data_IF_726276445294
#
_entry.id   IF_726276445294
#
_cell.length_a   1.000
_cell.length_b   1.000
_cell.length_c   1.000
_cell.angle_alpha   90.00
_cell.angle_beta   90.00
_cell.angle_gamma   90.00
#
_symmetry.space_group_name_H-M   'P 1'
#
loop_
_entity.id
_entity.type
_entity.pdbx_description
1 polymer ?
#
# COMPACT_ATOMS: atom_id res chain seq x y z
N UNK A 1 21.67 10.86 48.62
CA UNK A 1 22.00 9.93 47.67
C UNK A 1 21.45 9.11 46.66
N UNK A 2 21.58 9.46 45.51
CA UNK A 2 19.83 9.73 44.98
C UNK A 2 20.58 8.58 43.25
N UNK A 3 20.39 7.72 43.16
CA UNK A 3 20.50 6.30 42.28
C UNK A 3 19.92 6.84 41.01
N UNK A 4 19.90 7.45 40.38
CA UNK A 4 18.89 8.13 38.89
C UNK A 4 19.66 8.74 37.90
N UNK A 5 20.54 8.18 37.79
CA UNK A 5 21.51 9.64 36.41
C UNK A 5 22.50 8.75 35.40
N UNK A 6 21.92 7.31 35.27
CA UNK A 6 21.97 6.17 34.70
C UNK A 6 21.23 5.62 33.70
N UNK A 7 20.55 7.19 32.85
CA UNK A 7 19.38 6.42 31.68
C UNK A 7 20.49 7.07 30.87
N UNK A 8 21.15 6.90 29.37
CA UNK A 8 21.59 7.41 28.58
C UNK A 8 20.44 7.66 27.69
N UNK A 9 20.00 9.14 27.96
CA UNK A 9 18.67 10.23 26.92
C UNK A 9 19.27 9.56 25.49
N UNK A 10 17.49 8.92 25.43
CA UNK A 10 18.15 9.07 23.44
C UNK A 10 18.45 10.48 22.46
N UNK A 11 18.99 10.79 22.15
CA UNK A 11 19.51 12.14 21.74
C UNK A 11 18.38 12.66 21.28
N UNK A 12 18.61 14.15 21.49
CA UNK A 12 17.62 15.15 21.57
C UNK A 12 16.71 15.20 19.84
N UNK A 13 15.46 15.35 20.03
CA UNK A 13 14.58 15.07 18.64
C UNK A 13 14.87 16.79 18.75
N UNK A 14 14.91 17.47 17.81
CA UNK A 14 15.13 18.96 17.54
C UNK A 14 13.90 18.76 17.07
N UNK A 15 12.65 19.42 17.46
CA UNK A 15 11.62 19.58 17.59
C UNK A 15 11.18 20.62 16.59
N UNK A 16 12.20 20.71 15.51
CA UNK A 16 12.38 22.12 14.57
C UNK A 16 12.71 21.03 12.61
N UNK A 17 13.26 19.95 13.27
CA UNK A 17 13.45 18.86 11.98
C UNK A 17 11.95 18.19 11.64
N UNK A 18 11.42 18.22 10.53
CA UNK A 18 10.12 17.23 10.40
C UNK A 18 11.09 15.62 10.77
N UNK A 19 9.55 14.83 11.65
CA UNK A 19 10.08 13.81 12.11
C UNK A 19 10.48 13.04 11.06
N UNK A 20 11.14 11.87 11.45
CA UNK A 20 11.36 10.47 10.50
C UNK A 20 10.20 10.13 10.09
N UNK A 21 9.06 10.64 10.96
CA UNK A 21 7.47 9.50 10.57
C UNK A 21 6.57 10.79 9.47
N UNK A 22 7.17 11.45 9.57
CA UNK A 22 6.21 12.59 8.42
C UNK A 22 7.55 12.65 7.11
N UNK A 23 8.40 12.58 6.97
CA UNK A 23 9.62 12.26 6.03
C UNK A 23 9.75 10.86 5.09
N UNK A 24 10.08 10.09 5.91
CA UNK A 24 10.22 8.67 5.65
C UNK A 24 8.93 7.67 5.84
N UNK A 25 7.95 7.78 7.06
CA UNK A 25 6.76 6.79 6.94
C UNK A 25 5.50 7.61 6.43
N UNK A 26 5.47 8.73 5.15
CA UNK A 26 4.51 9.91 5.09
C UNK A 26 3.33 9.83 6.12
N UNK A 27 3.95 10.43 7.32
CA UNK A 27 3.33 10.77 8.17
C UNK A 27 2.30 9.85 8.45
N UNK A 28 2.22 8.62 8.07
CA UNK A 28 1.15 7.77 8.45
C UNK A 28 2.19 6.65 9.79
N UNK A 29 3.39 6.96 10.07
CA UNK A 29 3.88 6.17 11.29
C UNK A 29 4.50 6.68 12.03
N UNK A 30 5.33 5.82 12.89
CA UNK A 30 6.60 6.90 13.63
C UNK A 30 8.35 5.39 13.32
N UNK A 31 8.98 6.29 13.52
CA UNK A 31 10.56 5.71 13.02
C UNK A 31 10.87 4.91 14.36
N UNK A 32 10.99 3.43 14.65
CA UNK A 32 11.54 2.70 15.44
C UNK A 32 12.87 2.14 14.78
N UNK A 33 13.97 1.89 16.03
CA UNK A 33 15.16 1.13 15.85
C UNK A 33 14.38 -0.61 15.92
N UNK A 34 14.95 -1.05 14.80
CA UNK A 34 14.83 -2.68 15.00
C UNK A 34 15.03 -3.47 15.95
N UNK A 35 14.36 -4.05 16.54
CA UNK A 35 14.60 -5.08 18.05
C UNK A 35 16.02 -5.43 17.46
N UNK A 36 17.18 -5.04 17.78
CA UNK A 36 18.44 -6.03 17.62
C UNK A 36 19.39 -4.76 17.12
N UNK A 37 18.92 -3.90 17.10
CA UNK A 37 20.26 -2.66 17.05
C UNK A 37 20.96 -2.48 15.52
N UNK A 38 20.53 -2.37 14.74
CA UNK A 38 20.84 -2.03 13.26
C UNK A 38 20.81 -0.21 13.46
N UNK A 39 21.58 0.21 12.38
CA UNK A 39 21.50 1.81 12.22
C UNK A 39 20.69 2.08 10.87
N UNK A 40 19.36 1.12 10.43
CA UNK A 40 18.30 1.27 9.60
C UNK A 40 17.44 1.30 10.54
N UNK A 41 16.35 2.61 10.44
CA UNK A 41 15.46 2.70 11.53
C UNK A 41 14.28 2.71 10.26
N UNK A 42 12.80 2.10 10.75
CA UNK A 42 11.98 0.60 10.56
C UNK A 42 10.76 1.85 11.32
N UNK A 43 9.72 2.19 9.91
CA UNK A 43 8.61 2.34 10.03
C UNK A 43 7.50 1.55 11.07
N UNK A 44 7.12 2.14 11.71
CA UNK A 44 5.79 1.26 12.50
C UNK A 44 4.74 2.05 12.28
N UNK A 45 4.12 1.39 11.20
CA UNK A 45 2.66 2.12 10.62
C UNK A 45 1.66 2.04 11.74
N UNK A 46 0.76 3.24 11.61
CA UNK A 46 -0.34 3.14 12.08
C UNK A 46 -1.17 2.16 11.93
N UNK A 47 -2.74 1.93 12.39
CA UNK A 47 -3.40 0.91 11.99
C UNK A 47 -4.10 1.44 10.85
N UNK A 48 -4.06 0.51 9.86
CA UNK A 48 -4.46 0.51 8.87
C UNK A 48 -3.94 1.07 7.63
N UNK A 49 -2.83 1.14 7.75
CA UNK A 49 -1.09 1.24 6.92
C UNK A 49 -0.31 0.16 6.81
N UNK A 50 0.41 -0.18 5.79
CA UNK A 50 1.44 -0.87 5.65
C UNK A 50 2.35 -0.41 4.74
N UNK A 51 3.58 -1.21 3.86
CA UNK A 51 4.43 -1.01 3.68
C UNK A 51 5.73 -0.61 4.50
N UNK A 52 7.46 -0.30 3.61
CA UNK A 52 8.42 -0.36 4.45
C UNK A 52 8.13 1.36 4.50
N UNK A 53 7.34 2.43 4.01
CA UNK A 53 7.32 3.86 4.40
C UNK A 53 5.78 4.01 4.66
N UNK A 54 5.00 2.71 5.05
CA UNK A 54 3.56 3.60 5.42
C UNK A 54 3.02 3.97 4.20
N UNK A 55 2.65 3.55 2.80
CA UNK A 55 2.55 4.15 1.85
C UNK A 55 0.60 3.50 1.55
N UNK A 56 1.09 2.13 1.95
CA UNK A 56 0.17 1.55 1.46
C UNK A 56 -1.10 1.28 2.92
N UNK A 57 -2.28 1.55 2.34
CA UNK A 57 -3.77 0.98 3.15
C UNK A 57 -4.02 -0.43 3.50
N UNK A 58 -4.07 -1.06 4.17
CA UNK A 58 -4.91 -2.14 4.52
C UNK A 58 -5.82 -2.28 3.33
N UNK A 59 -6.61 -1.29 3.60
CA UNK A 59 -7.83 -1.42 2.67
C UNK A 59 -7.77 -1.29 1.47
N UNK A 60 -6.99 0.02 1.23
CA UNK A 60 -6.57 -0.41 -0.59
C UNK A 60 -6.31 -1.10 -0.92
N UNK A 61 -4.99 -2.11 -0.35
CA UNK A 61 -4.53 -3.48 -1.25
C UNK A 61 -6.59 -4.81 -1.29
N UNK A 62 -7.30 -3.93 -1.08
CA UNK A 62 -8.23 -4.83 -1.44
C UNK A 62 -8.89 -3.94 -2.55
N UNK A 63 -9.10 -2.35 -2.91
CA UNK A 63 -9.39 -2.13 -3.52
C UNK A 63 -9.36 -1.82 -5.13
N UNK A 64 -7.97 -2.37 -5.04
CA UNK A 64 -6.83 -2.52 -6.19
C UNK A 64 -6.91 -3.37 -7.06
N UNK A 65 -7.03 -4.83 -6.10
CA UNK A 65 -7.87 -6.16 -7.21
C UNK A 65 -9.26 -6.13 -7.27
N UNK A 66 -9.75 -5.62 -6.52
CA UNK A 66 -11.32 -5.31 -6.77
C UNK A 66 -11.83 -4.52 -8.57
N UNK A 67 -11.04 -3.67 -8.15
CA UNK A 67 -11.02 -2.50 -9.82
C UNK A 67 -10.50 -3.38 -10.81
N UNK A 68 -9.58 -4.20 -10.86
CA UNK A 68 -8.61 -4.70 -11.65
C UNK A 68 -9.60 -6.31 -12.18
N UNK A 69 -10.41 -6.77 -11.31
CA UNK A 69 -11.46 -7.69 -11.43
C UNK A 69 -11.86 -6.99 -12.29
N UNK A 70 -13.05 -6.31 -11.73
CA UNK A 70 -13.90 -5.34 -12.98
C UNK A 70 -13.73 -5.45 -13.67
N UNK A 71 -13.04 -4.43 -13.81
CA UNK A 71 -12.16 -3.88 -15.23
C UNK A 71 -11.63 -5.35 -16.27
N UNK A 72 -11.56 -5.97 -15.99
CA UNK A 72 -11.13 -7.19 -16.41
C UNK A 72 -12.35 -8.03 -17.06
N UNK A 73 -13.43 -8.42 -16.26
CA UNK A 73 -14.61 -8.74 -16.38
C UNK A 73 -15.66 -7.81 -17.34
N UNK A 74 -15.64 -6.48 -17.64
CA UNK A 74 -16.14 -5.76 -18.08
C UNK A 74 -15.58 -6.02 -19.42
N UNK A 75 -13.87 -5.83 -19.56
CA UNK A 75 -13.71 -5.83 -21.56
C UNK A 75 -13.63 -7.76 -21.80
N UNK A 76 -13.72 -8.43 -20.46
CA UNK A 76 -14.23 -9.89 -21.15
C UNK A 76 -15.57 -10.05 -21.71
N UNK A 77 -16.43 -9.38 -21.58
CA UNK A 77 -17.97 -9.42 -22.01
C UNK A 77 -18.13 -8.67 -23.13
N UNK A 78 -17.46 -7.57 -23.26
CA UNK A 78 -17.58 -6.88 -24.25
C UNK A 78 -16.92 -7.68 -25.57
N UNK A 79 -15.36 -8.47 -24.93
CA UNK A 79 -15.24 -9.16 -26.37
C UNK A 79 -15.85 -9.96 -26.19
N UNK A 80 -16.46 -11.11 -25.32
CA UNK A 80 -17.15 -12.72 -25.55
C UNK A 80 -18.58 -11.50 -26.87
N UNK A 81 -18.97 -10.87 -26.26
CA UNK A 81 -20.37 -9.66 -27.09
C UNK A 81 -20.00 -9.80 -28.60
N UNK A 82 -18.94 -9.50 -28.66
CA UNK A 82 -18.21 -8.89 -30.10
C UNK A 82 -18.13 -10.01 -30.55
N UNK A 83 -17.64 -11.05 -30.39
CA UNK A 83 -17.21 -12.46 -31.06
C UNK A 83 -18.08 -13.01 -31.16
N UNK A 84 -18.96 -13.49 -30.49
CA UNK A 84 -20.27 -13.90 -30.52
C UNK A 84 -21.74 -12.90 -31.51
N UNK A 85 -21.24 -11.33 -31.80
CA UNK A 85 -22.11 -11.09 -32.62
C UNK A 85 -21.40 -11.30 -33.95
N UNK A 86 -19.99 -11.35 -34.19
CA UNK A 86 -19.33 -11.87 -35.22
C UNK A 86 -20.05 -12.99 -35.81
N UNK A 87 -20.18 -13.85 -34.79
CA UNK A 87 -20.20 -15.45 -35.17
C UNK A 87 -21.82 -15.72 -35.66
N UNK A 88 -22.67 -15.06 -34.97
CA UNK A 88 -24.23 -15.04 -35.39
C UNK A 88 -24.06 -14.47 -36.85
N UNK A 89 -23.55 -13.35 -37.17
CA UNK A 89 -23.39 -12.57 -38.26
C UNK A 89 -22.87 -13.70 -39.82
N UNK A 90 -21.61 -14.56 -39.25
CA UNK A 90 -21.27 -15.41 -40.02
C UNK A 90 -21.80 -16.10 -40.20
N UNK A 91 -22.81 -16.60 -39.68
CA UNK A 91 -23.82 -18.01 -39.19
C UNK A 91 -25.26 -17.20 -40.25
N UNK A 92 -25.75 -16.31 -39.86
CA UNK A 92 -26.73 -15.69 -40.68
C UNK A 92 -26.44 -15.58 -42.16
N UNK A 93 -24.74 -14.91 -42.67
CA UNK A 93 -24.71 -14.87 -43.50
C UNK A 93 -24.18 -16.75 -44.84
N UNK A 94 -23.85 -17.77 -43.82
CA UNK A 94 -23.66 -18.59 -44.94
C UNK A 94 -25.17 -19.74 -44.45
N UNK A 95 -25.98 -19.14 -43.58
CA UNK A 95 -27.29 -19.67 -43.91
C UNK A 95 -28.37 -19.12 -44.49
N UNK A 96 -27.94 -18.06 -45.18
CA UNK A 96 -28.60 -17.18 -46.84
C UNK A 96 -27.64 -17.51 -47.76
#
# INVERSE_FOLDING_TARGET
>A
MSVSDLVPQPRGVDRNLPTCGETQCNSHGTCELPPGGGGNLVCNCQLGYRGETCEDTVNGSLSLPLTLSVLAVIIGLLVIGFIFAKLRQKQKRQRR
#
